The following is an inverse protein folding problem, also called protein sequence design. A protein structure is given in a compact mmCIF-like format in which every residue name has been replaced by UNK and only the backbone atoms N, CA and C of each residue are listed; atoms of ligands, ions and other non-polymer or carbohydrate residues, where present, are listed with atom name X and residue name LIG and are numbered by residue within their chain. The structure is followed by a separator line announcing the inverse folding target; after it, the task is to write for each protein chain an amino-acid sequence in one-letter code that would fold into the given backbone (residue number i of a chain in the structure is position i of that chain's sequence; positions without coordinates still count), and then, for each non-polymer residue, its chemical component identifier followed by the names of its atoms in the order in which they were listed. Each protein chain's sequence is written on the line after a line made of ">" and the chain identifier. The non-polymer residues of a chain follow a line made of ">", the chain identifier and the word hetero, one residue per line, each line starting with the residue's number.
data_IF_963802118281
#
_entry.id   IF_963802118281
#
_cell.length_a   1.000
_cell.length_b   1.000
_cell.length_c   1.000
_cell.angle_alpha   90.00
_cell.angle_beta   90.00
_cell.angle_gamma   90.00
#
_symmetry.space_group_name_H-M   'P 1'
#
loop_
_entity.id
_entity.type
_entity.pdbx_description
1 polymer ?
#
# COMPACT_ATOMS: atom_id res chain seq x y z
N UNK A 1 8.26 12.55 20.88
CA UNK A 1 7.61 11.04 20.40
C UNK A 1 6.05 11.60 20.03
N UNK A 2 6.20 11.51 18.46
CA UNK A 2 5.24 11.48 18.23
C UNK A 2 3.82 10.32 18.66
N UNK A 3 2.98 10.61 19.08
CA UNK A 3 1.89 9.20 18.96
C UNK A 3 1.52 8.61 17.35
N UNK A 4 2.65 7.72 17.00
CA UNK A 4 1.84 7.18 15.77
C UNK A 4 0.91 6.15 16.38
N UNK A 5 -0.44 6.79 16.09
CA UNK A 5 -1.81 5.95 16.76
C UNK A 5 -2.02 5.39 15.65
N UNK A 6 -2.55 3.56 15.27
CA UNK A 6 -3.42 2.67 14.41
C UNK A 6 -4.55 3.44 14.21
N UNK A 7 -5.26 3.74 12.81
CA UNK A 7 -6.34 4.15 12.84
C UNK A 7 -7.43 2.93 13.18
N UNK A 8 -7.00 1.99 13.16
CA UNK A 8 -8.39 0.79 13.35
C UNK A 8 -6.98 -0.18 14.44
N UNK A 9 -8.13 -0.96 15.16
CA UNK A 9 -8.04 -1.72 16.58
C UNK A 9 -7.19 -2.94 15.85
N UNK A 10 -7.85 -3.02 14.42
CA UNK A 10 -7.04 -4.55 13.56
C UNK A 10 -5.21 -3.97 13.08
N UNK A 11 -4.72 -5.38 13.80
CA UNK A 11 -2.86 -4.96 13.16
C UNK A 11 -2.66 -5.00 11.45
N UNK A 12 -3.85 -5.89 11.04
CA UNK A 12 -3.58 -5.68 9.10
C UNK A 12 -5.11 -5.49 9.01
N UNK A 13 -5.16 -4.92 7.56
CA UNK A 13 -6.84 -4.63 7.09
C UNK A 13 -6.95 -6.54 6.61
N UNK A 14 -7.54 -6.86 6.41
CA UNK A 14 -8.60 -7.80 6.06
C UNK A 14 -8.68 -7.97 4.50
N UNK A 15 -8.77 -9.32 4.40
CA UNK A 15 -8.89 -9.42 2.79
C UNK A 15 -9.95 -9.08 1.81
N UNK A 16 -9.74 -8.54 0.99
CA UNK A 16 -10.84 -7.51 -0.05
C UNK A 16 -11.09 -6.21 0.72
N UNK A 17 -10.41 -5.91 1.36
CA UNK A 17 -10.58 -4.22 1.90
C UNK A 17 -9.37 -3.30 1.17
N UNK A 18 -10.07 -2.46 1.54
CA UNK A 18 -9.51 -1.11 0.11
C UNK A 18 -8.87 -0.20 1.32
N UNK A 19 -7.84 0.06 1.55
CA UNK A 19 -6.73 0.95 2.17
C UNK A 19 -5.88 2.01 1.59
N UNK A 20 -5.90 2.74 1.94
CA UNK A 20 -5.45 4.08 1.63
C UNK A 20 -3.44 4.16 1.93
N UNK A 21 -2.95 3.74 0.76
CA UNK A 21 -1.50 3.93 0.60
C UNK A 21 -0.42 4.77 -0.09
N UNK A 22 0.87 4.79 0.09
CA UNK A 22 1.54 5.94 -0.13
C UNK A 22 2.95 5.21 -0.76
N UNK A 23 3.06 5.19 -2.17
CA UNK A 23 3.86 4.53 -3.23
C UNK A 23 5.16 5.28 -3.12
N UNK A 24 6.13 4.52 -1.89
CA UNK A 24 7.77 4.75 -1.97
C UNK A 24 8.39 4.24 -3.18
N UNK A 25 8.28 3.53 -4.00
CA UNK A 25 9.08 3.28 -5.04
C UNK A 25 8.49 2.35 -6.09
N UNK A 26 8.73 2.65 -7.31
CA UNK A 26 8.54 2.00 -8.37
C UNK A 26 9.39 1.17 -9.13
N UNK A 27 9.31 -0.16 -9.10
CA UNK A 27 10.06 -1.47 -9.59
C UNK A 27 9.76 -1.41 -10.32
N UNK A 28 10.81 -2.53 -11.40
CA UNK A 28 10.32 -3.35 -12.67
C UNK A 28 9.29 -4.01 -12.58
N UNK A 29 8.53 -4.62 -11.62
CA UNK A 29 7.54 -6.13 -11.65
C UNK A 29 6.69 -5.32 -10.44
N UNK A 30 6.88 -4.31 -9.39
CA UNK A 30 5.45 -3.91 -8.52
C UNK A 30 6.36 -2.64 -8.27
N UNK A 31 5.37 -1.56 -7.23
CA UNK A 31 5.72 -0.91 -6.84
C UNK A 31 5.48 -1.15 -5.06
N UNK A 32 6.35 -0.63 -4.23
CA UNK A 32 6.74 -0.99 -2.75
C UNK A 32 5.85 0.36 -2.17
N UNK A 33 4.73 -0.06 -1.83
CA UNK A 33 3.99 1.24 -0.60
C UNK A 33 3.89 0.59 0.51
N UNK A 34 3.31 2.13 1.24
CA UNK A 34 3.17 1.75 2.60
C UNK A 34 1.92 2.38 3.44
N UNK A 35 1.27 1.61 4.15
CA UNK A 35 0.18 1.41 4.55
C UNK A 35 -0.17 2.52 5.73
N UNK A 36 -0.89 4.02 5.07
CA UNK A 36 -0.39 5.19 6.37
C UNK A 36 -1.62 4.70 7.82
N UNK A 37 -2.65 3.91 7.39
CA UNK A 37 -3.55 3.99 8.15
C UNK A 37 -2.97 2.67 9.46
N UNK A 38 -2.23 1.42 8.32
CA UNK A 38 -1.32 0.45 9.63
C UNK A 38 -0.14 0.96 9.70
N UNK A 39 0.42 1.62 10.34
CA UNK A 39 1.61 2.29 11.24
C UNK A 39 2.80 1.82 10.47
N UNK A 40 2.48 2.44 9.35
CA UNK A 40 3.80 2.67 7.56
C UNK A 40 3.57 1.28 7.19
N UNK A 41 3.53 0.43 7.49
CA UNK A 41 3.64 -1.02 7.26
C UNK A 41 3.73 -1.05 5.78
N UNK A 42 4.95 -1.99 5.33
CA UNK A 42 5.35 -2.26 3.68
C UNK A 42 4.15 -2.73 2.81
N UNK A 43 4.40 -2.82 1.88
CA UNK A 43 3.48 -3.53 1.01
C UNK A 43 4.02 -3.33 -0.41
N UNK A 44 3.45 -4.31 -1.60
CA UNK A 44 3.61 -4.08 -2.88
C UNK A 44 2.46 -4.15 -3.81
N UNK A 45 2.70 -3.69 -4.55
CA UNK A 45 1.35 -4.13 -5.55
C UNK A 45 2.05 -4.31 -7.22
N UNK A 46 1.75 -5.73 -7.53
CA UNK A 46 2.07 -5.75 -8.45
C UNK A 46 1.79 -5.23 -9.76
N UNK A 47 2.26 -4.71 -10.79
CA UNK A 47 2.10 -3.97 -11.80
C UNK A 47 1.02 -4.01 -12.91
N UNK A 48 0.42 -5.37 -12.48
CA UNK A 48 -0.28 -6.09 -13.32
C UNK A 48 -1.73 -5.45 -12.82
N UNK A 49 -2.14 -5.46 -11.34
CA UNK A 49 -2.73 -4.96 -10.20
C UNK A 49 -3.03 -3.52 -10.25
N UNK A 50 -1.67 -2.68 -10.81
CA UNK A 50 -2.17 -1.27 -10.55
C UNK A 50 -3.09 -0.58 -12.21
N UNK A 51 -2.93 -1.68 -13.08
CA UNK A 51 -3.55 -1.07 -14.58
C UNK A 51 -4.09 -2.31 -15.14
N UNK A 52 -5.31 -2.49 -15.54
CA UNK A 52 -5.52 -3.72 -16.66
C UNK A 52 -5.35 -2.91 -18.23
N UNK A 53 -4.77 -1.57 -18.65
CA UNK A 53 -4.81 -0.88 -19.40
C UNK A 53 -3.09 -0.81 -19.93
N UNK A 54 -2.98 -1.29 -20.79
CA UNK A 54 -1.69 -0.93 -21.32
C UNK A 54 -1.45 0.52 -20.92
N UNK A 55 0.05 0.77 -19.92
CA UNK A 55 0.56 2.33 -19.73
C UNK A 55 1.47 2.14 -20.79
N UNK A 56 1.69 3.22 -21.39
CA UNK A 56 2.49 3.86 -21.98
C UNK A 56 3.28 4.60 -21.67
N UNK A 57 4.86 4.21 -21.31
CA UNK A 57 6.68 4.23 -20.95
C UNK A 57 6.69 5.98 -20.94
#
# INVERSE_FOLDING_TARGET
>A
MALSCRFYSNHLPDLEDTVMVKVVKIAEMGAYVTLLEYDNKEGMILLSELSRRRIRS
#
